data_IF_415532321000
#
_entry.id   IF_415532321000
#
_cell.length_a   1.000
_cell.length_b   1.000
_cell.length_c   1.000
_cell.angle_alpha   90.00
_cell.angle_beta   90.00
_cell.angle_gamma   90.00
#
_symmetry.space_group_name_H-M   'P 1'
#
loop_
_entity.id
_entity.type
_entity.pdbx_description
1 polymer ?
#
# COMPACT_ATOMS: atom_id res chain seq x y z
N UNK A 1 21.70 -45.27 -10.87
CA UNK A 1 20.89 -44.22 -9.96
C UNK A 1 20.22 -43.39 -10.95
N UNK A 2 18.84 -43.30 -11.47
CA UNK A 2 17.88 -43.18 -12.40
C UNK A 2 17.98 -41.46 -12.50
N UNK A 3 18.59 -40.70 -13.38
CA UNK A 3 19.45 -39.65 -13.88
C UNK A 3 17.94 -38.63 -13.65
N UNK A 4 16.98 -39.88 -14.38
CA UNK A 4 15.42 -39.11 -14.86
C UNK A 4 14.80 -38.71 -13.08
N UNK A 5 15.08 -39.42 -12.03
CA UNK A 5 14.60 -39.18 -10.76
C UNK A 5 14.81 -37.96 -10.34
N UNK A 6 16.99 -38.01 -10.05
CA UNK A 6 17.57 -36.48 -10.14
C UNK A 6 16.74 -35.02 -10.58
N UNK A 7 16.95 -34.98 -11.86
CA UNK A 7 15.88 -33.74 -12.72
C UNK A 7 14.91 -33.50 -11.80
N UNK A 8 14.14 -34.90 -11.64
CA UNK A 8 12.46 -34.70 -11.11
C UNK A 8 12.59 -34.03 -9.53
N UNK A 9 13.12 -34.79 -8.97
CA UNK A 9 13.74 -33.62 -7.51
C UNK A 9 14.36 -32.13 -7.89
N UNK A 10 15.37 -31.90 -8.69
CA UNK A 10 15.76 -30.66 -8.86
C UNK A 10 14.40 -29.39 -9.59
N UNK A 11 13.50 -30.03 -10.52
CA UNK A 11 12.52 -29.20 -11.29
C UNK A 11 11.68 -28.79 -9.90
N UNK A 12 10.67 -29.90 -9.05
CA UNK A 12 10.40 -30.17 -8.00
C UNK A 12 10.77 -28.60 -7.03
N UNK A 13 12.05 -29.16 -6.67
CA UNK A 13 12.69 -27.78 -6.12
C UNK A 13 12.26 -26.19 -6.48
N UNK A 14 12.84 -26.46 -7.61
CA UNK A 14 12.67 -25.21 -8.48
C UNK A 14 11.26 -24.64 -8.40
N UNK A 15 10.53 -25.03 -8.56
CA UNK A 15 8.97 -24.55 -8.71
C UNK A 15 8.34 -24.53 -7.09
N UNK A 16 9.02 -25.10 -6.12
CA UNK A 16 8.15 -24.60 -5.04
C UNK A 16 9.19 -23.87 -4.72
N UNK A 17 10.23 -23.23 -5.01
CA UNK A 17 10.95 -22.09 -4.86
C UNK A 17 10.37 -20.59 -5.44
N UNK A 18 9.62 -21.09 -6.94
CA UNK A 18 9.29 -19.43 -7.72
C UNK A 18 7.74 -19.97 -6.90
N UNK A 19 7.18 -20.86 -6.13
CA UNK A 19 5.71 -20.37 -5.55
C UNK A 19 6.03 -19.78 -4.71
N UNK A 20 7.23 -19.76 -3.23
CA UNK A 20 7.47 -19.48 -2.25
C UNK A 20 7.48 -18.07 -2.89
N UNK A 21 8.69 -17.86 -3.54
CA UNK A 21 8.84 -16.01 -3.99
C UNK A 21 7.69 -15.55 -5.00
N UNK A 22 6.63 -16.32 -5.16
CA UNK A 22 5.25 -15.39 -5.93
C UNK A 22 4.86 -14.95 -4.87
N UNK A 23 4.49 -15.63 -3.74
CA UNK A 23 3.46 -15.78 -2.43
C UNK A 23 4.47 -14.74 -1.94
N UNK A 24 5.42 -14.46 -1.30
CA UNK A 24 6.62 -12.96 -0.77
C UNK A 24 6.25 -12.30 -1.56
N UNK A 25 6.46 -12.31 -3.15
CA UNK A 25 6.16 -10.91 -3.87
C UNK A 25 5.01 -10.21 -3.53
N UNK A 26 4.09 -11.21 -3.55
CA UNK A 26 2.70 -10.39 -3.63
C UNK A 26 1.95 -10.31 -2.47
N UNK A 27 2.67 -10.54 -1.10
CA UNK A 27 2.13 -10.38 0.02
C UNK A 27 1.47 -9.05 0.68
N UNK A 28 2.02 -8.39 -0.55
CA UNK A 28 1.17 -6.86 -0.04
C UNK A 28 -0.30 -6.60 -0.71
N UNK A 29 -0.73 -7.78 -1.56
CA UNK A 29 -2.04 -7.82 -1.82
C UNK A 29 -3.09 -8.96 -0.96
N UNK A 30 -2.29 -9.65 -0.15
CA UNK A 30 -3.31 -10.47 0.54
C UNK A 30 -3.11 -9.82 2.35
N UNK A 31 -2.05 -9.15 2.15
CA UNK A 31 -2.29 -8.86 4.10
C UNK A 31 -2.50 -7.14 4.02
N UNK A 32 -2.92 -6.19 2.98
CA UNK A 32 -3.09 -4.82 2.93
C UNK A 32 -4.30 -4.50 3.55
N UNK A 33 -4.04 -3.50 4.42
CA UNK A 33 -4.67 -2.56 5.00
C UNK A 33 -5.72 -1.98 3.58
N UNK A 34 -7.07 -2.53 3.82
CA UNK A 34 -8.13 -2.37 2.68
C UNK A 34 -9.04 -0.70 2.98
N UNK A 35 -8.65 0.16 2.09
CA UNK A 35 -9.37 1.57 2.08
C UNK A 35 -10.87 0.85 1.90
N UNK A 36 -11.58 1.15 3.05
CA UNK A 36 -12.83 0.89 3.12
C UNK A 36 -14.00 1.87 2.79
N UNK A 37 -13.48 3.08 2.32
CA UNK A 37 -13.92 3.90 1.78
C UNK A 37 -13.34 5.11 1.55
N UNK A 38 -14.00 6.15 0.96
CA UNK A 38 -13.43 7.65 0.50
C UNK A 38 -14.28 8.81 1.51
N UNK A 39 -13.45 9.62 1.40
CA UNK A 39 -14.30 10.76 2.23
C UNK A 39 -13.90 12.13 1.52
N UNK A 40 -14.47 13.18 1.23
CA UNK A 40 -13.97 14.62 1.07
C UNK A 40 -13.93 15.33 2.08
N UNK A 41 -12.75 16.30 2.17
CA UNK A 41 -12.67 17.31 3.34
C UNK A 41 -12.40 18.12 2.81
N UNK A 42 -11.97 19.99 3.44
CA UNK A 42 -12.05 21.01 2.65
C UNK A 42 -10.97 21.81 3.63
N UNK A 43 -9.78 21.75 2.92
CA UNK A 43 -8.77 22.20 3.49
C UNK A 43 -8.67 23.83 3.35
N UNK A 44 -8.67 24.58 4.59
CA UNK A 44 -8.47 26.18 4.84
C UNK A 44 -7.08 26.62 4.29
N UNK A 45 -6.58 25.96 4.80
CA UNK A 45 -5.39 26.54 5.12
C UNK A 45 -4.11 25.60 4.49
N UNK A 46 -3.06 25.97 3.70
CA UNK A 46 -1.80 25.05 3.32
C UNK A 46 -1.61 24.00 4.69
N UNK A 47 -1.52 22.59 4.34
CA UNK A 47 -1.28 21.13 4.91
C UNK A 47 -0.79 20.14 4.65
N UNK A 48 0.39 20.02 5.08
CA UNK A 48 1.08 18.72 5.04
C UNK A 48 0.34 17.49 4.90
N UNK A 49 0.47 16.62 4.45
CA UNK A 49 -0.19 15.35 4.14
C UNK A 49 0.57 14.75 5.11
N UNK A 50 1.52 14.59 5.86
CA UNK A 50 2.13 14.11 7.21
C UNK A 50 1.15 14.67 7.80
N UNK A 51 0.47 15.34 8.55
CA UNK A 51 0.01 15.95 9.27
C UNK A 51 -1.69 15.57 9.70
N UNK A 52 -2.04 15.61 8.03
CA UNK A 52 -3.55 14.79 7.74
C UNK A 52 -3.36 13.23 7.94
N UNK A 53 -2.23 12.61 8.10
CA UNK A 53 -2.10 11.25 8.48
C UNK A 53 -1.84 11.16 9.84
N UNK A 54 -1.57 11.70 10.76
CA UNK A 54 -1.65 11.95 12.35
C UNK A 54 -3.14 12.22 12.52
N UNK A 55 -3.76 13.06 12.05
CA UNK A 55 -5.01 13.10 12.49
C UNK A 55 -6.01 12.19 12.01
N UNK A 56 -6.18 11.76 10.43
CA UNK A 56 -7.06 10.76 9.97
C UNK A 56 -6.55 8.94 9.70
N UNK A 57 -5.61 8.82 10.57
CA UNK A 57 -4.44 7.41 9.92
C UNK A 57 -4.40 7.03 11.49
N UNK A 58 -3.97 5.82 11.58
CA UNK A 58 -3.38 5.15 12.53
C UNK A 58 -1.44 5.20 12.20
N UNK A 59 -0.79 4.52 13.42
CA UNK A 59 0.69 4.34 13.12
C UNK A 59 0.76 3.25 12.12
N UNK A 60 -0.19 2.52 11.99
CA UNK A 60 0.33 1.28 10.82
C UNK A 60 -0.22 1.60 9.76
N UNK A 61 -1.36 2.82 9.68
CA UNK A 61 -1.93 3.13 8.11
C UNK A 61 -1.47 3.96 7.43
N UNK A 62 -0.45 5.33 8.42
CA UNK A 62 0.18 6.41 8.24
C UNK A 62 1.00 5.89 6.80
N UNK A 63 1.47 5.11 6.63
CA UNK A 63 2.27 4.87 5.15
C UNK A 63 1.69 5.01 4.12
N UNK A 64 0.08 3.92 4.03
CA UNK A 64 -0.78 3.64 3.23
C UNK A 64 -1.45 4.93 3.04
N UNK A 65 -1.84 5.56 4.16
CA UNK A 65 -2.97 6.72 3.59
C UNK A 65 -1.90 8.07 3.16
N UNK A 66 -0.75 8.35 3.41
CA UNK A 66 0.26 9.12 2.46
C UNK A 66 -0.04 8.93 1.12
N UNK A 67 0.11 7.55 1.07
CA UNK A 67 0.55 7.06 -0.39
C UNK A 67 -0.64 7.25 -1.13
N UNK A 68 -1.94 6.71 -0.62
CA UNK A 68 -3.31 6.82 -1.30
C UNK A 68 -3.74 8.62 -1.52
N UNK A 69 -3.53 9.28 -0.42
CA UNK A 69 -4.12 10.81 -0.67
C UNK A 69 -3.00 11.38 -2.16
N UNK A 70 -1.89 10.88 -2.02
CA UNK A 70 -0.68 11.58 -3.38
C UNK A 70 -1.56 11.25 -4.54
N UNK A 71 -1.71 9.77 -4.64
CA UNK A 71 -2.62 8.87 -6.03
C UNK A 71 -3.70 9.52 -6.47
N UNK A 72 -4.82 9.75 -5.53
CA UNK A 72 -5.90 10.05 -5.57
C UNK A 72 -6.20 11.72 -5.80
N UNK A 73 -5.32 12.53 -5.22
CA UNK A 73 -5.76 14.17 -5.35
C UNK A 73 -4.62 14.49 -6.60
N UNK A 74 -3.68 13.98 -6.98
CA UNK A 74 -2.60 13.85 -8.02
C UNK A 74 -1.74 14.96 -7.46
N UNK A 75 -1.25 15.05 -6.18
CA UNK A 75 -0.15 15.24 -5.23
C UNK A 75 0.91 15.07 -5.57
N UNK A 76 1.22 15.77 -6.74
CA UNK A 76 2.77 15.45 -7.02
C UNK A 76 3.61 15.69 -5.89
N UNK A 77 5.02 15.37 -6.18
CA UNK A 77 6.25 14.78 -4.57
C UNK A 77 5.80 15.56 -3.26
N UNK A 78 5.71 17.17 -3.83
CA UNK A 78 5.23 18.00 -2.69
C UNK A 78 4.66 17.12 -1.22
N UNK A 79 4.95 17.69 -0.32
CA UNK A 79 4.52 17.49 1.31
C UNK A 79 3.21 18.51 1.14
N UNK A 80 2.85 19.50 0.95
CA UNK A 80 2.18 20.46 1.26
C UNK A 80 0.59 20.18 0.19
N UNK A 81 -0.06 20.51 0.31
CA UNK A 81 -1.79 20.79 -0.11
C UNK A 81 -1.98 22.44 -0.06
N UNK A 82 -1.63 23.06 -0.76
CA UNK A 82 -2.40 24.00 -1.03
C UNK A 82 -3.74 24.50 0.09
N UNK A 83 -3.91 25.36 0.36
CA UNK A 83 -5.21 25.70 0.97
C UNK A 83 -6.63 25.99 0.22
N UNK A 84 -7.61 26.07 0.55
CA UNK A 84 -9.10 26.28 -0.02
C UNK A 84 -9.22 25.29 -1.33
N UNK A 85 -8.77 24.07 -1.19
CA UNK A 85 -9.11 23.03 -1.84
C UNK A 85 -9.77 21.90 -1.33
N UNK A 86 -10.36 20.89 -2.06
CA UNK A 86 -11.56 19.94 -1.26
C UNK A 86 -10.64 18.59 -1.51
N UNK A 87 -10.09 18.07 -0.91
CA UNK A 87 -9.31 16.82 -1.45
C UNK A 87 -9.93 15.78 -0.32
N UNK A 88 -9.67 14.48 -1.47
CA UNK A 88 -10.08 13.21 -0.79
C UNK A 88 -9.23 12.43 -0.09
N UNK A 89 -9.21 12.01 1.04
CA UNK A 89 -8.65 10.99 2.20
C UNK A 89 -9.81 9.70 1.92
N UNK A 90 -8.67 8.55 2.18
CA UNK A 90 -8.95 7.23 2.15
C UNK A 90 -9.23 6.97 3.65
N UNK A 91 -10.29 6.33 4.34
CA UNK A 91 -10.37 5.71 5.44
C UNK A 91 -10.12 4.14 5.21
N UNK A 92 -8.72 3.60 5.67
CA UNK A 92 -8.13 2.65 5.83
C UNK A 92 -8.76 1.99 7.53
N UNK A 93 -8.77 1.09 7.15
CA UNK A 93 -8.92 0.21 8.69
C UNK A 93 -7.96 -0.32 9.03
N UNK A 94 -7.45 0.17 10.56
CA UNK A 94 -6.23 -0.68 11.19
C UNK A 94 -7.57 -1.51 12.01
N UNK A 95 -6.58 -2.99 11.79
CA UNK A 95 -6.70 -4.19 12.27
C UNK A 95 -6.74 -4.36 13.57
#
# INVERSE_FOLDING_TARGET
>A
MNIKKIFLYILIIIVIFLVIVAFYSNRYKFTGLNTIKYTKIILKNETNVNDLAVKYSSSETKAKFVSEIKKINNIDSSEYILGNVTIIIPIIEAK
#
